data_IF_275036580158
#
_entry.id   IF_275036580158
#
_cell.length_a   1.000
_cell.length_b   1.000
_cell.length_c   1.000
_cell.angle_alpha   90.00
_cell.angle_beta   90.00
_cell.angle_gamma   90.00
#
_symmetry.space_group_name_H-M   'P 1'
#
loop_
_entity.id
_entity.type
_entity.pdbx_description
1 polymer ?
#
# COMPACT_ATOMS: atom_id res chain seq x y z
N UNK A 1 -8.95 13.84 -15.94
CA UNK A 1 -7.72 13.91 -14.98
C UNK A 1 -6.96 12.34 -14.69
N UNK A 2 -5.77 12.58 -14.77
CA UNK A 2 -5.25 10.97 -14.35
C UNK A 2 -5.53 10.78 -13.01
N UNK A 3 -5.99 9.85 -12.41
CA UNK A 3 -5.82 9.60 -11.02
C UNK A 3 -4.73 9.18 -10.64
N UNK A 4 -3.77 9.69 -10.04
CA UNK A 4 -2.45 9.18 -9.65
C UNK A 4 -2.67 8.29 -8.77
N UNK A 5 -2.42 6.87 -9.12
CA UNK A 5 -2.69 5.53 -8.60
C UNK A 5 -1.45 6.02 -7.20
N UNK A 6 -0.60 6.30 -6.66
CA UNK A 6 0.51 6.66 -5.70
C UNK A 6 -0.62 7.57 -4.88
N UNK A 7 -1.25 8.08 -5.45
CA UNK A 7 -2.11 9.16 -3.90
C UNK A 7 -2.94 8.26 -3.36
N UNK A 8 -3.41 7.36 -4.60
CA UNK A 8 -4.60 6.43 -3.70
C UNK A 8 -3.76 5.34 -2.68
N UNK A 9 -2.75 4.74 -3.05
CA UNK A 9 -1.79 3.96 -2.39
C UNK A 9 -1.43 4.26 -1.15
N UNK A 10 -0.92 5.92 -0.99
CA UNK A 10 -0.36 6.06 -0.10
C UNK A 10 -1.38 6.40 1.24
N UNK A 11 -2.40 6.57 0.32
CA UNK A 11 -3.49 7.06 1.31
C UNK A 11 -4.25 5.95 1.89
N UNK A 12 -4.24 4.93 1.29
CA UNK A 12 -4.44 3.34 1.54
C UNK A 12 -3.78 2.93 2.52
N UNK A 13 -1.95 3.20 2.50
CA UNK A 13 -1.21 2.60 3.58
C UNK A 13 -1.13 3.49 4.79
N UNK A 14 -1.22 4.58 4.45
CA UNK A 14 -1.33 5.73 5.80
C UNK A 14 -2.56 5.57 6.71
N UNK A 15 -3.57 4.83 6.13
CA UNK A 15 -4.92 4.65 7.02
C UNK A 15 -4.83 3.46 7.18
N UNK A 16 -4.40 2.31 6.73
CA UNK A 16 -4.18 0.86 7.14
C UNK A 16 -2.66 1.13 8.70
N UNK A 17 -1.82 1.59 8.05
CA UNK A 17 -0.92 1.63 9.07
C UNK A 17 -0.96 2.54 10.03
N UNK A 18 -2.11 3.38 10.07
CA UNK A 18 -2.28 4.73 10.97
C UNK A 18 -0.88 5.62 10.95
N UNK A 19 -0.51 5.76 9.86
CA UNK A 19 0.85 6.29 9.40
C UNK A 19 0.44 7.79 9.02
N UNK A 20 1.46 8.24 8.57
CA UNK A 20 0.89 10.10 8.06
C UNK A 20 1.38 9.84 6.34
N UNK A 21 0.84 10.05 5.84
CA UNK A 21 0.84 9.65 3.87
C UNK A 21 2.27 10.23 3.77
N UNK A 22 2.59 11.60 4.31
CA UNK A 22 3.90 11.73 3.97
C UNK A 22 5.57 11.19 4.61
N UNK A 23 4.53 9.96 4.92
CA UNK A 23 5.71 9.02 5.32
C UNK A 23 5.83 8.31 4.06
N UNK A 24 5.26 7.87 3.55
CA UNK A 24 4.73 6.73 2.77
C UNK A 24 5.31 7.24 0.97
N UNK A 25 6.35 6.96 1.10
CA UNK A 25 6.90 7.65 -0.18
C UNK A 25 7.32 6.24 -1.73
N UNK A 26 8.10 6.70 -2.59
CA UNK A 26 7.90 5.22 -3.63
C UNK A 26 9.00 4.44 -3.09
N UNK A 27 10.14 5.18 -2.24
CA UNK A 27 11.21 4.08 -1.80
C UNK A 27 11.39 3.12 -0.29
N UNK A 28 10.07 3.79 0.22
CA UNK A 28 10.11 3.37 1.53
C UNK A 28 9.64 1.77 1.65
N UNK A 29 10.58 1.21 2.32
CA UNK A 29 10.01 -0.38 2.90
C UNK A 29 9.18 -0.28 4.01
N UNK A 30 7.76 -1.15 3.04
CA UNK A 30 6.44 -1.04 4.28
C UNK A 30 7.32 -1.77 5.59
N UNK A 31 8.08 -2.57 5.76
CA UNK A 31 8.36 -3.49 6.79
C UNK A 31 9.41 -2.44 7.73
N UNK A 32 10.42 -2.32 6.85
CA UNK A 32 11.62 -1.50 7.61
C UNK A 32 11.03 0.16 8.13
N UNK A 33 10.68 0.80 7.17
CA UNK A 33 10.39 2.31 7.42
C UNK A 33 9.11 2.30 8.00
N UNK A 34 7.35 1.58 7.11
CA UNK A 34 6.69 1.63 7.70
C UNK A 34 6.11 0.74 8.69
N UNK A 35 6.81 0.02 8.95
CA UNK A 35 6.57 -0.85 10.58
C UNK A 35 5.23 -2.20 10.05
N UNK A 36 5.47 -2.25 8.94
CA UNK A 36 3.89 -3.43 8.85
C UNK A 36 4.61 -4.44 8.83
N UNK A 37 4.00 -5.37 9.56
CA UNK A 37 4.23 -6.38 9.53
C UNK A 37 3.54 -7.33 8.89
N UNK A 38 3.99 -8.56 8.98
CA UNK A 38 3.62 -9.13 7.56
C UNK A 38 2.34 -9.94 7.26
N UNK A 39 1.71 -9.70 8.37
CA UNK A 39 -0.12 -10.04 8.35
C UNK A 39 -1.02 -8.67 7.20
N UNK A 40 -0.02 -6.89 7.74
CA UNK A 40 -0.23 -5.76 7.54
C UNK A 40 0.02 -5.66 5.95
N UNK A 41 1.03 -6.53 5.31
CA UNK A 41 1.19 -6.48 3.88
C UNK A 41 0.04 -7.36 3.18
N UNK A 42 -0.10 -8.02 4.14
CA UNK A 42 -1.09 -9.40 3.12
C UNK A 42 -2.36 -8.59 2.84
N UNK A 43 -2.75 -7.62 4.16
CA UNK A 43 -4.39 -7.08 4.26
C UNK A 43 -4.36 -5.80 3.29
N UNK A 44 -3.07 -4.93 3.18
CA UNK A 44 -3.01 -4.03 2.39
C UNK A 44 -3.29 -4.53 0.81
N UNK A 45 -2.31 -5.38 0.35
CA UNK A 45 -2.73 -6.23 -0.77
C UNK A 45 -3.84 -6.67 -0.98
N UNK A 46 -4.67 -7.27 -0.53
CA UNK A 46 -6.02 -7.48 -0.25
C UNK A 46 -6.53 -6.54 -0.87
N UNK A 47 -6.87 -5.09 0.71
CA UNK A 47 -7.67 -4.01 -0.38
C UNK A 47 -7.36 -3.46 -1.40
N UNK A 48 -5.63 -3.09 -2.12
CA UNK A 48 -5.61 -2.92 -3.36
C UNK A 48 -6.51 -3.43 -4.45
N UNK A 49 -6.31 -4.69 -4.37
CA UNK A 49 -6.79 -5.97 -4.85
C UNK A 49 -8.08 -5.21 -5.03
N UNK A 50 -9.11 -4.92 -4.26
CA UNK A 50 -10.42 -4.59 -3.88
C UNK A 50 -10.47 -3.18 -4.62
N UNK A 51 -10.11 -2.40 -3.95
CA UNK A 51 -9.95 -0.60 -4.57
C UNK A 51 -9.87 -0.87 -6.11
N UNK A 52 -8.54 -1.18 -6.66
CA UNK A 52 -8.35 -1.94 -8.25
C UNK A 52 -8.96 -2.41 -8.53
N UNK A 53 -9.80 -3.49 -8.12
CA UNK A 53 -10.12 -4.08 -9.01
C UNK A 53 -9.07 -5.57 -9.47
N UNK A 54 -8.12 -5.55 -9.74
CA UNK A 54 -6.59 -6.56 -10.17
C UNK A 54 -6.10 -6.90 -9.34
N UNK A 55 -5.92 -8.39 -9.50
CA UNK A 55 -5.27 -9.21 -8.82
C UNK A 55 -3.75 -8.79 -9.06
N UNK A 56 -2.75 -8.41 -8.00
CA UNK A 56 -1.43 -8.81 -7.42
C UNK A 56 -1.22 -10.07 -7.56
N UNK A 57 -1.24 -10.55 -8.89
CA UNK A 57 -0.77 -11.92 -9.05
C UNK A 57 0.78 -12.02 -8.24
N UNK A 58 0.55 -13.13 -7.00
CA UNK A 58 1.66 -13.29 -5.92
C UNK A 58 3.33 -14.15 -7.52
N UNK A 59 2.86 -14.40 -8.35
CA UNK A 59 4.21 -14.03 -9.39
C UNK A 59 5.12 -13.44 -9.65
N UNK A 60 4.92 -11.99 -9.65
CA UNK A 60 5.73 -10.75 -9.69
C UNK A 60 6.74 -10.41 -8.21
N UNK A 61 6.23 -11.23 -7.10
CA UNK A 61 7.18 -11.02 -5.71
C UNK A 61 8.53 -11.62 -5.56
#
# INVERSE_FOLDING_TARGET
>A
MSEDISSKVKKIVADHLGIDEAKVTEDSSFIDDLGADSLDTVELVMAFEEEFGSEISDSDA
#
